data_IF_208373274923
#
_entry.id   IF_208373274923
#
_cell.length_a   1.000
_cell.length_b   1.000
_cell.length_c   1.000
_cell.angle_alpha   90.00
_cell.angle_beta   90.00
_cell.angle_gamma   90.00
#
_symmetry.space_group_name_H-M   'P 1'
#
loop_
_entity.id
_entity.type
_entity.pdbx_description
1 polymer ?
#
# COMPACT_ATOMS: atom_id res chain seq x y z
N UNK A 1 38.65 -3.82 -22.52
CA UNK A 1 39.32 -4.69 -21.27
C UNK A 1 38.24 -5.32 -19.93
N UNK A 2 38.46 -6.85 -20.18
CA UNK A 2 37.10 -7.28 -20.22
C UNK A 2 37.34 -7.70 -18.50
N UNK A 3 36.02 -7.97 -18.30
CA UNK A 3 36.41 -8.74 -16.24
C UNK A 3 37.21 -9.82 -15.88
N UNK A 4 37.48 -10.84 -17.37
CA UNK A 4 38.00 -12.53 -17.58
C UNK A 4 39.61 -11.71 -17.00
N UNK A 5 40.06 -10.67 -17.94
CA UNK A 5 41.70 -10.02 -17.15
C UNK A 5 41.71 -9.73 -15.75
N UNK A 6 40.83 -9.25 -15.56
CA UNK A 6 41.32 -8.57 -13.93
C UNK A 6 41.35 -9.66 -12.88
N UNK A 7 40.03 -10.80 -13.22
CA UNK A 7 40.16 -12.08 -12.63
C UNK A 7 41.26 -12.98 -12.09
N UNK A 8 42.23 -13.21 -13.41
CA UNK A 8 43.03 -13.64 -13.90
C UNK A 8 44.93 -13.04 -13.25
N UNK A 9 44.55 -11.74 -12.96
CA UNK A 9 46.26 -11.36 -12.15
C UNK A 9 46.03 -10.96 -10.93
N UNK A 10 44.46 -11.53 -10.18
CA UNK A 10 44.57 -11.30 -8.49
C UNK A 10 45.28 -12.64 -7.77
N UNK A 11 45.45 -13.63 -8.44
CA UNK A 11 46.03 -14.71 -7.62
C UNK A 11 47.54 -14.83 -7.23
N UNK A 12 48.71 -13.83 -7.30
CA UNK A 12 49.72 -14.31 -6.51
C UNK A 12 50.41 -13.19 -6.23
N UNK A 13 49.88 -13.26 -4.68
CA UNK A 13 50.31 -12.61 -3.50
C UNK A 13 49.90 -13.31 -1.78
N UNK A 14 50.34 -14.42 -1.30
CA UNK A 14 50.12 -14.53 0.19
C UNK A 14 50.49 -16.02 0.45
N UNK A 15 51.98 -16.29 0.40
CA UNK A 15 52.38 -17.30 1.33
C UNK A 15 52.59 -16.91 3.03
N UNK A 16 51.55 -17.63 3.70
CA UNK A 16 52.00 -17.41 5.13
C UNK A 16 51.27 -17.38 5.91
N UNK A 17 50.19 -17.78 6.25
CA UNK A 17 49.27 -17.12 7.61
C UNK A 17 48.29 -18.63 7.66
N UNK A 18 47.94 -19.14 9.05
CA UNK A 18 47.55 -20.05 8.81
C UNK A 18 46.07 -19.74 8.88
N UNK A 19 45.06 -19.90 8.05
CA UNK A 19 43.68 -19.57 7.77
C UNK A 19 42.97 -20.65 8.78
N UNK A 20 42.32 -19.98 10.08
CA UNK A 20 41.65 -20.48 10.99
C UNK A 20 40.12 -20.50 9.87
N UNK A 21 39.21 -20.43 9.55
CA UNK A 21 38.00 -20.60 9.03
C UNK A 21 36.98 -19.94 10.39
N UNK A 22 37.15 -18.66 10.44
CA UNK A 22 35.90 -18.23 10.95
C UNK A 22 35.11 -18.38 10.25
N UNK A 23 34.32 -19.29 11.08
CA UNK A 23 33.07 -19.51 10.60
C UNK A 23 32.14 -18.31 11.35
N UNK A 24 31.88 -17.41 10.23
CA UNK A 24 30.97 -16.40 10.52
C UNK A 24 29.86 -16.63 10.30
N UNK A 25 29.27 -17.07 12.05
CA UNK A 25 27.61 -17.51 12.06
C UNK A 25 26.58 -16.14 11.79
N UNK A 26 26.55 -16.00 10.49
CA UNK A 26 25.75 -15.08 9.92
C UNK A 26 24.36 -15.53 10.74
N UNK A 27 24.17 -14.78 11.41
CA UNK A 27 22.56 -15.05 12.38
C UNK A 27 21.80 -13.92 11.43
N UNK A 28 20.84 -15.04 10.71
CA UNK A 28 20.07 -14.19 9.98
C UNK A 28 19.14 -13.07 10.56
N UNK A 29 19.60 -11.76 9.94
CA UNK A 29 19.51 -10.48 10.56
C UNK A 29 17.63 -10.88 11.16
N UNK A 30 17.67 -10.42 12.39
CA UNK A 30 16.35 -10.44 12.95
C UNK A 30 14.99 -9.74 11.64
N UNK A 31 14.46 -10.23 11.05
CA UNK A 31 13.26 -9.61 10.03
C UNK A 31 12.53 -8.58 11.49
N UNK A 32 13.08 -7.29 11.12
CA UNK A 32 12.14 -6.70 11.84
C UNK A 32 10.88 -6.69 12.16
N UNK A 33 10.30 -7.17 12.78
CA UNK A 33 8.68 -7.13 12.52
C UNK A 33 8.42 -5.76 11.56
N UNK A 34 7.44 -6.36 10.79
CA UNK A 34 7.07 -5.33 9.81
C UNK A 34 5.53 -4.56 9.70
N UNK A 35 6.06 -3.53 11.31
CA UNK A 35 4.87 -2.86 12.32
C UNK A 35 5.04 -1.33 11.55
N UNK A 36 3.95 -0.59 12.00
CA UNK A 36 3.74 0.84 11.35
C UNK A 36 5.43 2.19 12.38
N UNK A 37 6.10 2.54 12.16
CA UNK A 37 6.89 3.10 12.89
C UNK A 37 6.56 4.31 13.07
N UNK A 38 5.89 5.24 12.78
CA UNK A 38 4.95 6.85 13.02
C UNK A 38 4.07 6.71 12.02
N UNK A 39 3.43 8.04 12.39
CA UNK A 39 2.14 8.16 12.05
C UNK A 39 2.53 9.86 11.35
N UNK A 40 2.66 10.15 10.04
CA UNK A 40 2.69 11.60 9.99
C UNK A 40 1.41 12.42 9.20
N UNK A 41 1.74 13.55 9.70
CA UNK A 41 0.61 14.04 8.61
C UNK A 41 0.47 14.39 7.09
N UNK A 42 -1.04 13.87 6.52
CA UNK A 42 -1.16 13.92 4.98
C UNK A 42 -1.19 15.35 5.06
N UNK A 43 -0.27 15.54 4.34
CA UNK A 43 0.05 17.33 3.82
C UNK A 43 -0.53 18.26 4.79
N UNK A 44 -1.71 19.31 4.48
CA UNK A 44 -2.87 20.03 5.25
C UNK A 44 -3.64 19.74 5.96
N UNK A 45 -4.00 18.69 5.51
CA UNK A 45 -5.43 18.11 6.59
C UNK A 45 -5.36 17.60 7.51
N UNK A 46 -4.18 17.34 8.15
CA UNK A 46 -3.86 17.17 9.76
C UNK A 46 -4.47 15.81 10.20
N UNK A 47 -4.88 15.09 9.07
CA UNK A 47 -5.00 13.21 8.95
C UNK A 47 -3.47 12.97 9.31
N UNK A 48 -3.69 11.80 10.56
CA UNK A 48 -2.31 11.87 11.16
C UNK A 48 -2.02 9.94 10.47
N UNK A 49 -1.57 9.58 8.90
CA UNK A 49 -1.47 8.55 8.39
C UNK A 49 -0.07 7.86 9.19
N UNK A 50 -0.08 6.56 8.99
CA UNK A 50 0.65 5.55 9.08
C UNK A 50 1.69 6.03 8.31
N UNK A 51 3.14 5.39 8.33
CA UNK A 51 4.03 5.16 7.57
C UNK A 51 3.90 4.37 5.95
N UNK A 52 3.02 3.40 6.52
CA UNK A 52 2.97 2.74 5.90
C UNK A 52 1.72 2.25 5.45
N UNK A 53 0.90 2.29 3.95
CA UNK A 53 -0.62 2.54 3.63
C UNK A 53 -0.88 1.25 3.31
N UNK A 54 -2.17 0.82 3.34
CA UNK A 54 -3.14 -0.53 3.14
C UNK A 54 -3.24 -0.01 1.16
N UNK A 55 -2.86 -0.85 0.08
CA UNK A 55 -2.99 -0.68 -0.97
C UNK A 55 -3.96 -1.64 -1.76
N UNK A 56 -5.51 -1.82 -2.09
CA UNK A 56 -6.00 -2.76 -2.18
C UNK A 56 -6.51 -3.11 -3.96
N UNK A 57 -5.47 -2.58 -4.79
CA UNK A 57 -5.64 -3.23 -6.14
C UNK A 57 -5.97 -4.21 -6.39
N UNK A 58 -5.09 -4.93 -5.44
CA UNK A 58 -5.13 -7.07 -5.81
C UNK A 58 -5.87 -7.54 -4.92
N UNK A 59 -6.89 -6.90 -4.24
CA UNK A 59 -7.49 -7.76 -3.33
C UNK A 59 -8.36 -7.98 -3.91
N UNK A 60 -8.20 -9.99 -3.33
CA UNK A 60 -9.36 -10.84 -4.20
C UNK A 60 -9.89 -10.98 -3.10
N UNK A 61 -11.49 -12.00 -3.73
CA UNK A 61 -12.43 -12.82 -2.73
C UNK A 61 -11.47 -13.24 -1.59
N UNK A 62 -11.96 -13.11 0.36
CA UNK A 62 -11.47 -14.07 1.08
C UNK A 62 -10.41 -13.30 1.60
N UNK A 63 -9.92 -12.57 0.98
CA UNK A 63 -8.21 -11.74 2.02
C UNK A 63 -8.81 -10.69 2.89
N UNK A 64 -9.78 -10.92 3.59
CA UNK A 64 -10.28 -9.94 5.06
C UNK A 64 -8.98 -10.42 5.98
N UNK A 65 -8.43 -11.26 6.33
CA UNK A 65 -7.58 -11.75 7.41
C UNK A 65 -6.39 -10.68 7.01
N UNK A 66 -5.91 -10.32 5.50
CA UNK A 66 -5.06 -9.39 5.41
C UNK A 66 -5.13 -7.95 5.74
N UNK A 67 -6.68 -7.68 5.81
CA UNK A 67 -7.06 -6.37 6.00
C UNK A 67 -6.70 -6.29 7.28
N UNK A 68 -7.38 -7.49 8.33
CA UNK A 68 -7.57 -7.56 9.71
C UNK A 68 -6.43 -7.31 9.99
N UNK A 69 -5.31 -7.86 9.76
CA UNK A 69 -3.67 -7.63 9.85
C UNK A 69 -3.60 -6.45 9.52
N UNK A 70 -3.63 -6.08 8.66
CA UNK A 70 -2.65 -4.75 8.60
C UNK A 70 -3.07 -3.76 9.76
N UNK A 71 -4.75 -3.94 9.97
CA UNK A 71 -4.96 -2.88 10.95
C UNK A 71 -4.25 -3.11 11.90
N UNK A 72 -4.27 -4.24 12.94
CA UNK A 72 -3.81 -4.89 14.09
C UNK A 72 -2.19 -4.44 13.85
N UNK A 73 -1.85 -4.30 13.09
CA UNK A 73 -0.36 -3.63 13.02
C UNK A 73 -0.06 -2.25 12.61
N UNK A 74 -0.99 -1.48 12.72
CA UNK A 74 -1.46 -0.24 13.63
C UNK A 74 -1.47 0.75 11.98
N UNK A 75 -1.90 0.22 10.72
CA UNK A 75 -2.32 0.95 9.55
C UNK A 75 -2.99 1.48 9.82
N UNK A 76 -3.65 2.46 9.28
CA UNK A 76 -4.82 3.50 10.02
C UNK A 76 -5.60 4.25 7.94
N UNK A 77 -5.02 3.90 7.33
CA UNK A 77 -5.05 4.45 6.29
C UNK A 77 -4.85 3.23 4.87
N UNK A 78 -5.87 3.51 4.42
CA UNK A 78 -6.83 2.16 2.97
C UNK A 78 -7.14 2.92 2.35
N UNK A 79 -6.45 2.28 1.38
CA UNK A 79 -6.44 2.91 -0.26
C UNK A 79 -7.21 2.06 -1.13
N UNK A 80 -8.48 2.15 -1.90
CA UNK A 80 -9.33 1.76 -2.38
C UNK A 80 -9.92 1.82 -4.04
N UNK A 81 -10.68 1.70 -4.86
CA UNK A 81 -11.22 2.31 -5.88
C UNK A 81 -12.53 1.10 -5.88
N UNK A 82 -13.52 2.91 -6.87
CA UNK A 82 -14.92 1.28 -7.63
C UNK A 82 -14.49 0.57 -8.15
N UNK A 83 -13.53 0.98 -9.22
CA UNK A 83 -12.98 0.15 -9.95
C UNK A 83 -12.34 -1.18 -9.66
N UNK A 84 -11.64 -1.51 -8.61
CA UNK A 84 -10.73 -2.42 -8.02
C UNK A 84 -11.83 -3.83 -7.96
N UNK A 85 -11.41 -4.55 -8.91
CA UNK A 85 -12.31 -6.13 -8.29
C UNK A 85 -13.91 -5.66 -8.64
N UNK A 86 -14.00 -4.69 -9.58
CA UNK A 86 -15.61 -4.18 -9.54
C UNK A 86 -16.22 -3.74 -8.30
N UNK A 87 -15.49 -2.99 -7.26
CA UNK A 87 -16.48 -3.35 -6.29
C UNK A 87 -16.03 -3.94 -5.12
N UNK A 88 -15.51 -5.14 -5.47
CA UNK A 88 -15.04 -6.07 -4.19
C UNK A 88 -14.47 -5.91 -3.32
N UNK A 89 -13.25 -4.78 -3.66
CA UNK A 89 -12.44 -4.23 -2.57
C UNK A 89 -12.89 -3.41 -1.74
N UNK A 90 -13.52 -2.59 -2.11
CA UNK A 90 -14.73 -1.63 -1.30
C UNK A 90 -15.42 -2.19 -0.49
N UNK A 91 -16.19 -3.47 -1.05
CA UNK A 91 -16.98 -4.35 -0.09
C UNK A 91 -16.24 -5.35 1.00
N UNK A 92 -15.24 -5.74 0.43
CA UNK A 92 -14.48 -6.33 1.79
C UNK A 92 -13.56 -5.42 2.84
N UNK A 93 -13.36 -4.37 2.52
CA UNK A 93 -13.02 -3.36 3.46
C UNK A 93 -13.87 -3.14 4.15
N UNK A 94 -14.99 -2.66 3.68
CA UNK A 94 -16.31 -2.23 4.64
C UNK A 94 -16.87 -3.63 5.12
N UNK A 95 -16.53 -4.47 4.68
CA UNK A 95 -16.99 -5.73 5.57
C UNK A 95 -16.19 -5.88 6.94
N UNK A 96 -15.37 -5.71 6.90
CA UNK A 96 -13.84 -6.05 7.65
C UNK A 96 -13.86 -4.72 8.96
N UNK A 97 -13.53 -3.34 8.33
CA UNK A 97 -13.70 -2.21 8.90
C UNK A 97 -14.64 -1.34 9.31
N UNK A 98 -16.65 -1.91 9.12
CA UNK A 98 -17.10 -0.90 9.89
C UNK A 98 -17.21 -0.95 10.93
N UNK A 99 -16.84 -1.65 11.80
CA UNK A 99 -16.76 -1.51 13.59
C UNK A 99 -15.65 -0.18 14.09
N UNK A 100 -14.61 -0.44 13.00
CA UNK A 100 -13.69 0.52 13.47
C UNK A 100 -13.48 1.91 12.54
N UNK A 101 -14.49 2.51 11.72
CA UNK A 101 -14.54 3.40 10.69
C UNK A 101 -14.02 5.08 11.58
N UNK A 102 -13.99 5.16 12.55
CA UNK A 102 -13.53 5.72 13.63
C UNK A 102 -11.74 5.83 13.97
N UNK A 103 -11.35 4.59 13.54
CA UNK A 103 -10.08 4.79 13.56
C UNK A 103 -9.06 4.70 12.42
N UNK A 104 -9.99 4.71 11.61
CA UNK A 104 -9.40 4.43 10.16
C UNK A 104 -9.55 5.66 9.08
N UNK A 105 -8.67 5.73 7.98
CA UNK A 105 -8.68 7.07 7.10
C UNK A 105 -9.00 5.96 5.95
N UNK A 106 -10.11 6.37 4.93
CA UNK A 106 -10.25 5.74 3.70
C UNK A 106 -10.57 6.41 2.69
N UNK A 107 -9.59 6.05 1.80
CA UNK A 107 -9.58 6.88 0.63
C UNK A 107 -10.23 6.02 -0.55
N UNK A 108 -10.89 6.59 -1.21
CA UNK A 108 -11.31 5.67 -2.66
C UNK A 108 -11.37 6.73 -3.95
N UNK A 109 -11.48 6.05 -4.86
CA UNK A 109 -11.19 6.65 -6.15
C UNK A 109 -12.24 5.94 -7.32
N UNK A 110 -12.85 6.90 -8.28
CA UNK A 110 -13.88 6.91 -8.98
C UNK A 110 -13.19 7.96 -10.24
N UNK A 111 -13.50 6.86 -11.62
CA UNK A 111 -13.20 7.88 -12.81
C UNK A 111 -13.84 9.53 -13.35
N UNK A 112 -13.37 10.16 -13.32
CA UNK A 112 -14.31 11.70 -14.11
C UNK A 112 -13.90 11.46 -15.33
N UNK A 113 -15.05 12.08 -16.38
CA UNK A 113 -15.11 12.17 -17.67
C UNK A 113 -15.62 13.62 -17.90
N UNK A 114 -14.98 14.23 -18.85
CA UNK A 114 -15.39 15.62 -19.57
C UNK A 114 -16.90 15.51 -19.55
N UNK A 115 -17.85 14.34 -20.17
CA UNK A 115 -19.19 14.32 -19.83
C UNK A 115 -19.90 14.39 -18.88
N UNK A 116 -18.96 13.98 -17.33
CA UNK A 116 -20.13 13.48 -16.28
C UNK A 116 -20.40 14.97 -15.31
N UNK A 117 -21.57 14.91 -14.57
CA UNK A 117 -22.40 16.03 -14.18
C UNK A 117 -21.80 15.59 -12.28
N UNK A 118 -22.52 16.69 -11.77
CA UNK A 118 -22.54 16.38 -10.01
C UNK A 118 -23.18 15.55 -10.10
N UNK A 119 -24.94 15.21 -10.54
CA UNK A 119 -25.10 14.02 -9.92
C UNK A 119 -24.56 12.75 -10.45
N UNK A 120 -23.93 12.34 -11.32
CA UNK A 120 -22.79 11.07 -11.78
C UNK A 120 -21.94 10.75 -10.92
N UNK A 121 -21.14 11.77 -10.48
CA UNK A 121 -20.25 11.95 -9.75
C UNK A 121 -20.62 11.22 -8.37
N UNK A 122 -21.63 12.42 -7.87
CA UNK A 122 -22.54 11.38 -6.38
C UNK A 122 -22.92 10.21 -6.46
N UNK A 123 -23.53 9.95 -7.75
CA UNK A 123 -23.75 8.27 -7.61
C UNK A 123 -22.87 7.57 -7.59
N UNK A 124 -22.08 7.76 -8.23
CA UNK A 124 -20.70 6.98 -8.09
C UNK A 124 -19.88 7.09 -6.65
N UNK A 125 -19.70 8.16 -5.99
CA UNK A 125 -19.48 8.21 -4.53
C UNK A 125 -20.57 7.57 -3.27
N UNK A 126 -21.97 7.34 -3.54
CA UNK A 126 -22.84 6.85 -2.92
C UNK A 126 -22.96 5.25 -3.17
N UNK A 127 -22.72 5.05 -4.35
CA UNK A 127 -22.27 3.67 -4.35
C UNK A 127 -20.84 3.34 -3.91
N UNK A 128 -19.80 4.08 -3.81
CA UNK A 128 -18.80 3.45 -2.55
C UNK A 128 -18.77 3.50 -1.63
N UNK A 129 -19.66 4.31 -0.89
CA UNK A 129 -20.31 4.75 0.36
C UNK A 129 -21.10 3.53 0.98
N UNK A 130 -22.15 3.07 0.01
CA UNK A 130 -22.73 1.69 0.31
C UNK A 130 -21.84 0.47 0.58
N UNK A 131 -20.80 0.14 -0.68
CA UNK A 131 -20.32 -0.73 -0.57
C UNK A 131 -19.06 -0.89 1.03
N UNK A 132 -18.50 0.60 1.58
CA UNK A 132 -17.23 0.48 2.10
C UNK A 132 -18.43 0.70 3.40
N UNK A 133 -19.86 0.23 3.49
CA UNK A 133 -20.81 0.27 4.70
C UNK A 133 -20.51 1.60 5.56
N UNK A 134 -20.16 2.90 5.21
CA UNK A 134 -20.22 3.87 5.59
C UNK A 134 -20.68 5.63 4.91
N UNK A 135 -21.13 6.61 5.78
CA UNK A 135 -21.43 7.64 5.39
C UNK A 135 -20.35 8.50 4.64
N UNK A 136 -19.30 8.69 4.94
CA UNK A 136 -17.65 9.39 4.02
C UNK A 136 -16.89 8.52 4.09
N UNK A 137 -15.67 9.02 2.85
CA UNK A 137 -14.38 8.99 2.95
C UNK A 137 -13.75 9.86 3.24
N UNK A 138 -12.37 9.69 3.65
CA UNK A 138 -11.72 10.54 4.36
C UNK A 138 -11.26 11.24 2.88
N UNK A 139 -10.67 10.96 2.10
CA UNK A 139 -10.03 11.79 0.70
C UNK A 139 -10.99 10.73 -0.03
N UNK A 140 -11.21 11.48 -1.33
CA UNK A 140 -12.02 11.13 -2.97
C UNK A 140 -10.90 11.28 -4.04
N UNK A 141 -10.20 10.51 -4.59
CA UNK A 141 -9.86 11.48 -5.83
C UNK A 141 -10.37 10.91 -7.02
N UNK A 142 -10.04 11.58 -8.21
CA UNK A 142 -10.17 11.58 -9.12
C UNK A 142 -8.94 10.35 -9.72
N UNK A 143 -9.93 9.11 -10.00
CA UNK A 143 -8.49 7.88 -10.08
C UNK A 143 -7.53 8.22 -11.16
N UNK A 144 -7.70 8.86 -12.05
CA UNK A 144 -6.30 8.76 -13.22
C UNK A 144 -7.18 10.20 -13.86
N UNK A 145 -5.77 11.55 -14.18
CA UNK A 145 -5.74 12.20 -15.20
C UNK A 145 -4.79 12.09 -16.19
N UNK A 146 -4.64 10.96 -16.82
CA UNK A 146 -4.01 10.24 -17.53
C UNK A 146 -3.99 10.89 -19.48
N UNK A 147 -4.96 11.55 -19.54
CA UNK A 147 -4.99 11.50 -21.02
C UNK A 147 -5.81 13.62 -20.87
N UNK A 148 -5.32 14.08 -22.32
CA UNK A 148 -5.95 15.17 -22.44
C UNK A 148 -7.51 15.23 -22.24
N UNK A 149 -8.24 14.26 -23.19
CA UNK A 149 -9.40 14.14 -23.30
C UNK A 149 -9.72 13.96 -21.91
N UNK A 150 -9.04 13.48 -20.80
CA UNK A 150 -9.64 13.31 -19.47
C UNK A 150 -9.86 14.62 -18.34
N UNK A 151 -9.72 15.50 -19.50
CA UNK A 151 -9.16 16.91 -18.68
C UNK A 151 -10.72 17.59 -18.48
#
# INVERSE_FOLDING_TARGET
>A
MNRRELLQRGALAAFGLSIRPLRASAQPARRAEARVQRYATLGRTGMRVSDISFGSSRLGAGEGDTIRYAFDQGINYFDTADSYGSGDSETLIGDVLRDKRDRVYLASKTYASPGDRRDSMMRALEGSLRRLRTDYVDVYFNHAVNDVERL
#
